data_IF_095905246703
#
_entry.id   IF_095905246703
#
_cell.length_a   1.000
_cell.length_b   1.000
_cell.length_c   1.000
_cell.angle_alpha   90.00
_cell.angle_beta   90.00
_cell.angle_gamma   90.00
#
_symmetry.space_group_name_H-M   'P 1'
#
loop_
_entity.id
_entity.type
_entity.pdbx_description
1 polymer ?
#
# COMPACT_ATOMS: atom_id res chain seq x y z
N UNK A 1 28.01 -14.49 33.63
CA UNK A 1 27.06 -13.77 34.24
C UNK A 1 26.66 -13.25 34.39
N UNK A 2 24.97 -13.13 33.89
CA UNK A 2 23.82 -12.20 33.97
C UNK A 2 23.53 -11.29 34.72
N UNK A 3 23.81 -9.53 34.66
CA UNK A 3 22.95 -8.71 35.33
C UNK A 3 22.33 -7.84 34.33
N UNK A 4 21.35 -8.16 33.56
CA UNK A 4 20.84 -7.35 32.68
C UNK A 4 19.29 -7.59 32.32
N UNK A 5 18.69 -7.99 33.71
CA UNK A 5 16.68 -8.15 33.51
C UNK A 5 16.31 -7.42 34.81
N UNK A 6 15.72 -6.16 34.18
CA UNK A 6 15.19 -5.46 34.82
C UNK A 6 14.78 -4.17 34.91
N UNK A 7 14.04 -3.85 34.32
CA UNK A 7 12.98 -2.59 33.53
C UNK A 7 12.16 -2.61 32.99
N UNK A 8 11.05 -2.38 32.72
CA UNK A 8 9.90 -2.35 33.92
C UNK A 8 8.84 -2.64 33.42
N UNK A 9 7.85 -3.10 34.22
CA UNK A 9 7.17 -3.96 33.32
C UNK A 9 5.76 -2.77 33.96
N UNK A 10 5.25 -2.06 33.33
CA UNK A 10 3.84 -1.16 32.61
C UNK A 10 2.77 -1.92 33.25
N UNK A 11 1.80 -1.43 34.38
CA UNK A 11 0.77 -1.55 34.10
C UNK A 11 -0.63 -0.86 33.38
N UNK A 12 -1.32 -1.30 32.54
CA UNK A 12 -1.38 -0.68 31.67
C UNK A 12 -2.99 -0.77 31.69
N UNK A 13 -4.01 0.29 32.25
CA UNK A 13 -5.46 0.43 32.38
C UNK A 13 -5.85 1.32 31.35
N UNK A 14 -6.39 0.72 30.41
CA UNK A 14 -7.73 1.69 29.70
C UNK A 14 -7.71 0.84 28.44
N UNK A 15 -9.43 0.54 27.48
CA UNK A 15 -9.53 -0.21 26.60
C UNK A 15 -10.43 0.46 26.03
N UNK A 16 -10.68 0.32 24.53
CA UNK A 16 -11.96 0.26 23.33
C UNK A 16 -12.23 1.62 22.74
N UNK A 17 -11.82 1.66 21.49
CA UNK A 17 -13.02 2.41 21.05
C UNK A 17 -13.66 2.11 20.82
N UNK A 18 -14.73 3.79 21.05
CA UNK A 18 -16.40 4.43 20.83
C UNK A 18 -16.33 4.32 22.71
N UNK A 19 -16.50 5.74 22.68
CA UNK A 19 -17.70 6.67 23.31
C UNK A 19 -18.17 5.97 24.86
N UNK A 20 -17.35 7.16 25.21
CA UNK A 20 -17.36 7.72 26.97
C UNK A 20 -16.61 9.00 26.83
N UNK A 21 -17.39 9.96 27.15
CA UNK A 21 -16.41 11.22 27.26
C UNK A 21 -16.16 11.01 28.79
N UNK A 22 -14.82 11.41 28.67
CA UNK A 22 -14.11 11.93 29.65
C UNK A 22 -13.65 13.38 29.78
N UNK A 23 -13.98 14.21 30.10
CA UNK A 23 -13.17 15.63 30.42
C UNK A 23 -12.49 15.71 31.30
N UNK A 24 -11.53 16.04 31.07
CA UNK A 24 -10.41 16.56 31.84
C UNK A 24 -8.94 15.85 31.74
N UNK A 25 -7.92 15.96 31.95
CA UNK A 25 -6.54 15.65 32.05
C UNK A 25 -6.06 14.20 32.81
N UNK A 26 -5.82 13.63 31.72
CA UNK A 26 -5.10 11.87 31.38
C UNK A 26 -3.96 11.68 32.07
N UNK A 27 -3.78 11.23 33.35
CA UNK A 27 -2.52 10.62 34.12
C UNK A 27 -2.88 9.48 34.77
N UNK A 28 -1.83 8.75 34.67
CA UNK A 28 -2.52 7.18 35.30
C UNK A 28 -1.41 6.58 36.29
N UNK A 29 -1.31 6.55 37.22
CA UNK A 29 -0.49 6.33 38.50
C UNK A 29 -1.15 6.79 40.22
N UNK A 30 -1.14 5.61 41.03
CA UNK A 30 -0.98 5.49 41.97
C UNK A 30 -2.21 6.56 42.97
N UNK A 31 -2.73 5.55 43.47
CA UNK A 31 -3.94 6.20 44.61
C UNK A 31 -3.66 7.46 45.96
N UNK A 32 -2.91 7.91 45.70
CA UNK A 32 -1.76 8.95 46.98
C UNK A 32 -1.30 9.99 46.56
N UNK A 33 -0.90 10.83 45.06
CA UNK A 33 -0.90 11.87 45.19
C UNK A 33 -1.12 12.71 44.52
N UNK A 34 -0.89 13.89 44.99
CA UNK A 34 -1.33 15.24 44.68
C UNK A 34 -0.41 15.26 43.02
N UNK A 35 -1.25 15.61 41.58
CA UNK A 35 -1.13 14.96 40.22
C UNK A 35 -0.10 15.81 39.41
N UNK A 36 -0.04 17.37 40.27
CA UNK A 36 0.47 18.63 39.39
C UNK A 36 1.84 18.14 40.59
N UNK A 37 1.66 17.53 41.90
CA UNK A 37 3.59 17.40 42.28
C UNK A 37 3.99 16.28 41.73
N UNK A 38 3.39 15.56 41.05
CA UNK A 38 4.26 14.51 40.46
C UNK A 38 4.97 14.60 39.32
N UNK A 39 3.98 15.59 38.34
CA UNK A 39 4.54 16.00 36.91
C UNK A 39 5.39 17.60 37.32
N UNK A 40 5.45 18.14 38.55
CA UNK A 40 6.42 18.81 38.53
C UNK A 40 7.98 18.26 39.07
N UNK A 41 8.22 17.10 39.69
CA UNK A 41 9.14 16.41 39.80
C UNK A 41 10.04 16.07 39.00
N UNK A 42 9.33 15.44 37.89
CA UNK A 42 9.40 14.91 36.42
C UNK A 42 10.11 15.98 35.20
N UNK A 43 9.39 17.16 35.63
CA UNK A 43 10.06 18.67 35.02
C UNK A 43 11.20 18.82 35.44
N UNK A 44 11.17 18.86 36.81
CA UNK A 44 13.16 19.64 37.16
C UNK A 44 13.57 18.43 37.36
N UNK A 45 13.59 17.35 37.03
CA UNK A 45 14.69 16.58 37.00
C UNK A 45 14.73 16.66 35.75
N UNK A 46 14.35 16.90 34.95
CA UNK A 46 14.74 17.11 33.43
C UNK A 46 15.33 18.43 32.90
N UNK A 47 15.25 19.07 34.16
CA UNK A 47 15.12 20.99 33.72
C UNK A 47 16.32 21.31 32.74
N UNK A 48 17.02 20.57 32.99
CA UNK A 48 18.55 20.90 31.67
C UNK A 48 18.28 20.49 30.18
N UNK A 49 17.25 19.37 30.22
CA UNK A 49 16.16 19.00 28.13
C UNK A 49 15.27 20.15 28.27
N UNK A 50 14.39 20.19 29.13
CA UNK A 50 13.06 21.29 28.97
C UNK A 50 13.21 22.90 29.44
N UNK A 51 14.34 22.94 29.79
CA UNK A 51 14.58 24.87 30.02
C UNK A 51 14.09 24.86 30.86
N UNK A 52 13.25 23.88 31.90
CA UNK A 52 12.08 24.71 33.00
C UNK A 52 12.88 25.56 34.04
N UNK A 53 11.93 26.65 34.10
CA UNK A 53 12.61 28.29 35.44
C UNK A 53 11.18 27.82 36.76
N UNK A 54 11.68 27.46 37.75
CA UNK A 54 11.25 27.55 38.99
C UNK A 54 10.29 28.61 39.17
N UNK A 55 11.30 30.14 38.81
CA UNK A 55 10.67 31.38 38.98
C UNK A 55 9.41 31.97 38.42
N UNK A 56 9.03 31.03 36.96
CA UNK A 56 7.86 31.13 36.28
C UNK A 56 7.32 30.43 36.34
N UNK A 57 7.73 28.81 36.62
CA UNK A 57 6.70 27.86 36.74
C UNK A 57 6.39 27.53 35.04
N UNK A 58 7.10 27.54 34.22
CA UNK A 58 7.24 26.98 32.89
C UNK A 58 8.59 26.63 32.54
N UNK A 59 8.09 25.87 31.29
CA UNK A 59 8.98 24.55 30.63
C UNK A 59 8.92 24.95 29.13
N UNK A 60 10.13 24.24 28.22
CA UNK A 60 9.49 23.88 26.63
C UNK A 60 9.70 23.11 26.20
N UNK A 61 8.87 22.49 25.37
CA UNK A 61 8.44 21.02 25.62
C UNK A 61 8.80 21.18 23.60
N UNK A 62 9.73 19.85 23.08
CA UNK A 62 9.37 19.66 21.83
C UNK A 62 8.04 19.77 21.07
N UNK A 63 7.89 20.42 19.98
CA UNK A 63 6.57 20.32 19.17
C UNK A 63 7.51 19.91 17.46
N UNK A 64 6.49 19.28 16.62
CA UNK A 64 7.08 18.77 15.52
C UNK A 64 6.23 19.15 14.66
N UNK A 65 5.71 20.33 13.85
CA UNK A 65 4.97 20.74 12.82
C UNK A 65 4.89 19.76 11.46
N UNK A 66 4.00 19.97 10.91
CA UNK A 66 3.88 19.27 9.31
C UNK A 66 4.65 20.21 8.47
N UNK A 67 5.06 20.97 8.78
CA UNK A 67 6.13 21.67 7.61
C UNK A 67 7.82 21.41 7.94
N UNK A 68 7.69 21.01 9.46
CA UNK A 68 9.09 20.81 9.95
C UNK A 68 9.39 19.42 9.30
N UNK A 69 8.66 18.33 9.33
CA UNK A 69 8.43 16.50 9.38
C UNK A 69 8.42 16.37 7.93
N UNK A 70 7.97 17.26 6.82
CA UNK A 70 7.64 16.76 5.81
C UNK A 70 9.27 17.45 4.36
N UNK A 71 10.25 18.14 5.74
CA UNK A 71 11.51 18.83 5.08
C UNK A 71 12.49 17.54 4.99
N UNK A 72 13.57 17.64 3.78
CA UNK A 72 15.10 16.62 3.82
C UNK A 72 15.73 16.78 5.08
N UNK A 73 15.18 16.11 6.41
CA UNK A 73 16.08 16.24 7.42
C UNK A 73 17.34 15.64 7.06
N UNK A 74 18.58 15.77 7.70
CA UNK A 74 19.41 14.66 7.65
C UNK A 74 19.39 13.56 9.22
N UNK A 75 19.18 12.49 8.51
CA UNK A 75 19.14 11.42 9.81
C UNK A 75 20.55 11.20 10.30
N UNK A 76 20.42 11.13 11.76
CA UNK A 76 21.31 11.12 12.54
C UNK A 76 21.98 9.32 12.66
N UNK A 77 22.10 8.75 11.98
CA UNK A 77 22.41 7.29 12.36
C UNK A 77 23.24 6.70 13.83
N UNK A 78 24.13 7.77 14.32
CA UNK A 78 24.44 7.21 15.21
C UNK A 78 24.63 7.77 16.58
N UNK A 79 23.39 7.95 16.71
CA UNK A 79 22.65 8.90 17.91
C UNK A 79 22.49 7.92 19.14
N UNK A 80 23.18 8.16 20.31
CA UNK A 80 22.35 6.92 21.13
C UNK A 80 21.01 7.81 21.61
N UNK A 81 20.76 6.96 22.63
CA UNK A 81 19.20 7.72 23.51
C UNK A 81 19.93 8.72 25.00
N UNK A 82 18.37 9.69 24.75
CA UNK A 82 18.58 10.72 25.91
C UNK A 82 18.58 9.76 27.41
N UNK A 83 17.35 8.81 27.08
CA UNK A 83 17.55 7.77 28.46
C UNK A 83 16.31 8.55 29.55
N UNK A 84 16.30 9.93 29.34
CA UNK A 84 15.50 10.58 30.66
C UNK A 84 14.83 11.31 29.58
N UNK A 85 13.46 11.90 30.72
CA UNK A 85 12.44 12.87 29.89
C UNK A 85 11.15 12.09 28.90
N UNK A 86 11.14 13.34 28.28
CA UNK A 86 9.75 12.61 27.16
C UNK A 86 10.62 11.96 25.65
N UNK A 87 10.16 10.93 25.35
CA UNK A 87 10.57 10.66 24.09
C UNK A 87 10.73 11.25 22.79
N UNK A 88 10.29 12.42 23.16
CA UNK A 88 10.21 13.91 22.16
C UNK A 88 11.82 13.62 21.82
N UNK A 89 12.19 13.98 22.84
CA UNK A 89 13.78 14.47 22.58
C UNK A 89 14.87 13.30 21.76
N UNK A 90 14.17 11.85 22.40
CA UNK A 90 14.82 10.95 21.31
C UNK A 90 14.87 11.25 20.07
N UNK A 91 13.25 11.56 19.51
CA UNK A 91 13.58 11.99 18.19
C UNK A 91 13.85 13.13 17.67
N UNK A 92 13.98 14.29 18.38
CA UNK A 92 14.88 14.89 18.46
C UNK A 92 16.27 14.86 17.74
N UNK A 93 16.30 14.26 18.85
CA UNK A 93 17.99 13.65 18.52
C UNK A 93 18.38 12.76 16.72
N UNK A 94 17.35 11.82 16.59
CA UNK A 94 16.99 11.20 15.56
C UNK A 94 17.40 11.82 14.04
N UNK A 95 16.73 13.19 14.60
CA UNK A 95 16.27 14.15 13.22
C UNK A 95 17.35 14.85 13.15
N UNK A 96 18.39 15.01 14.05
CA UNK A 96 19.48 15.83 13.96
C UNK A 96 18.96 17.30 14.46
N UNK A 97 18.15 17.92 15.45
CA UNK A 97 17.17 18.90 15.49
C UNK A 97 17.90 18.81 16.92
N UNK A 98 18.81 17.97 17.56
CA UNK A 98 19.38 18.50 18.84
C UNK A 98 20.13 19.50 18.91
N UNK A 99 20.19 20.15 19.96
CA UNK A 99 21.74 21.30 20.16
C UNK A 99 22.83 20.68 19.79
N UNK A 100 23.60 21.09 18.57
CA UNK A 100 24.94 20.38 18.02
C UNK A 100 24.91 19.46 17.25
N UNK A 101 23.64 19.53 16.88
CA UNK A 101 23.35 18.83 15.62
C UNK A 101 23.69 19.72 14.27
N UNK A 102 23.60 19.10 12.97
CA UNK A 102 23.51 19.57 12.10
C UNK A 102 22.23 20.35 11.76
N UNK A 103 21.03 20.22 12.19
CA UNK A 103 19.74 20.55 12.14
C UNK A 103 18.97 21.62 12.90
N UNK A 104 20.19 21.89 14.25
CA UNK A 104 19.55 22.16 15.34
C UNK A 104 18.61 23.69 15.41
N UNK A 105 18.88 24.26 13.98
CA UNK A 105 18.05 25.76 13.87
C UNK A 105 17.27 25.85 13.62
N UNK A 106 16.41 24.25 12.96
CA UNK A 106 14.97 24.20 12.94
C UNK A 106 14.37 23.38 13.30
N UNK A 107 15.31 23.39 15.00
CA UNK A 107 14.32 22.70 16.08
C UNK A 107 12.86 23.87 16.73
N UNK A 108 11.82 23.45 16.18
CA UNK A 108 10.42 24.01 17.03
C UNK A 108 10.28 23.29 18.59
N UNK A 109 9.83 24.65 19.83
CA UNK A 109 9.51 23.85 20.56
C UNK A 109 8.40 25.07 21.18
N UNK A 110 7.52 24.45 21.87
CA UNK A 110 6.06 25.10 22.35
C UNK A 110 7.28 26.03 23.83
N UNK A 111 7.55 26.96 23.86
CA UNK A 111 8.26 27.75 25.04
C UNK A 111 7.15 28.32 26.07
N UNK A 112 7.52 29.03 27.27
CA UNK A 112 6.70 29.28 28.05
C UNK A 112 5.59 28.50 28.67
N UNK A 113 5.70 26.80 28.44
CA UNK A 113 4.59 26.50 28.82
C UNK A 113 4.59 26.31 30.24
N UNK A 114 3.00 26.76 30.94
CA UNK A 114 2.92 26.17 32.05
C UNK A 114 2.50 24.87 32.35
N UNK A 115 3.15 25.12 33.83
CA UNK A 115 3.36 23.34 34.33
C UNK A 115 1.87 22.56 34.59
N UNK A 116 0.74 23.58 34.77
CA UNK A 116 -0.77 22.81 34.62
C UNK A 116 -1.57 22.58 33.11
N UNK A 117 -0.35 23.01 32.12
CA UNK A 117 -0.89 22.47 31.22
C UNK A 117 -0.07 21.49 30.07
N UNK A 118 0.94 21.11 30.78
CA UNK A 118 1.68 19.99 30.23
C UNK A 118 0.92 18.64 30.38
N UNK A 119 0.64 18.27 28.78
CA UNK A 119 0.10 16.96 29.35
C UNK A 119 1.32 15.82 29.77
N UNK A 120 1.04 14.40 30.21
CA UNK A 120 1.50 13.35 30.92
C UNK A 120 0.80 12.15 30.72
N UNK A 121 1.29 11.33 30.62
CA UNK A 121 1.15 9.44 30.49
C UNK A 121 2.38 9.10 31.75
N UNK A 122 1.55 8.95 32.69
CA UNK A 122 2.47 7.68 33.39
C UNK A 122 3.58 8.48 34.28
N UNK A 123 4.68 8.40 34.09
CA UNK A 123 6.22 9.21 34.50
C UNK A 123 6.69 9.93 33.32
N UNK A 124 6.10 10.58 32.21
CA UNK A 124 6.66 11.04 31.46
C UNK A 124 5.38 12.24 31.15
N UNK A 125 6.17 13.48 30.74
CA UNK A 125 5.55 14.45 30.22
C UNK A 125 5.61 14.40 28.33
N UNK A 126 4.77 14.58 27.59
CA UNK A 126 4.74 14.85 26.40
C UNK A 126 4.98 16.03 26.03
N UNK A 127 5.80 16.17 24.57
CA UNK A 127 5.66 16.85 23.22
C UNK A 127 4.64 16.98 22.74
N UNK A 128 4.31 17.70 21.51
CA UNK A 128 3.47 17.73 20.58
C UNK A 128 3.56 17.13 19.10
N UNK A 129 3.16 16.62 18.24
CA UNK A 129 3.58 16.31 16.53
C UNK A 129 2.47 16.17 15.75
N UNK A 130 2.39 16.92 14.73
CA UNK A 130 1.64 16.85 14.24
C UNK A 130 1.32 15.55 13.37
N UNK A 131 0.18 15.10 13.09
CA UNK A 131 -0.70 13.74 12.19
C UNK A 131 0.04 14.13 11.11
N UNK A 132 -0.07 14.67 10.40
CA UNK A 132 0.37 15.29 9.14
C UNK A 132 1.55 14.74 8.80
N UNK A 133 2.45 15.56 9.73
CA UNK A 133 3.71 15.42 9.32
C UNK A 133 4.16 14.30 9.84
N UNK A 134 3.30 13.64 11.17
CA UNK A 134 3.78 11.97 11.24
C UNK A 134 3.67 10.97 10.47
N UNK A 135 2.82 10.94 10.04
CA UNK A 135 2.14 10.53 9.01
C UNK A 135 3.36 10.17 7.61
N UNK A 136 3.74 11.46 7.15
CA UNK A 136 4.51 11.72 6.15
C UNK A 136 5.92 11.12 6.48
N UNK A 137 6.48 11.29 7.73
CA UNK A 137 7.57 10.77 8.46
C UNK A 137 7.72 9.09 8.57
N UNK A 138 6.64 8.62 8.93
CA UNK A 138 6.12 6.72 9.18
C UNK A 138 6.31 6.33 7.49
N UNK A 139 5.22 7.09 6.84
CA UNK A 139 5.09 6.12 5.35
C UNK A 139 6.96 6.70 4.56
N UNK A 140 7.45 7.48 4.84
CA UNK A 140 9.01 7.69 4.18
C UNK A 140 9.54 6.62 4.63
N UNK A 141 9.52 6.48 6.07
CA UNK A 141 10.61 5.58 6.60
C UNK A 141 10.14 4.24 7.04
N UNK A 142 9.18 3.63 6.34
CA UNK A 142 7.86 2.62 6.59
C UNK A 142 8.57 1.30 6.61
N UNK A 143 8.61 0.19 7.43
CA UNK A 143 8.87 -0.98 7.69
C UNK A 143 8.03 -1.75 7.27
N UNK A 144 7.19 -1.99 8.90
CA UNK A 144 5.84 -2.76 9.24
C UNK A 144 5.24 -2.36 10.16
N UNK A 145 3.97 -2.61 10.27
CA UNK A 145 2.63 -1.88 11.13
C UNK A 145 2.26 -3.47 11.87
N UNK A 146 2.23 -3.63 12.95
CA UNK A 146 1.18 -4.62 13.69
C UNK A 146 0.47 -4.09 15.00
N UNK A 147 -0.54 -4.62 15.23
CA UNK A 147 -1.49 -4.46 16.68
C UNK A 147 -0.09 -5.40 17.50
N UNK A 148 -0.36 -4.40 18.72
CA UNK A 148 0.71 -4.98 20.15
C UNK A 148 -0.78 -5.11 20.91
N UNK A 149 -0.71 -5.77 22.07
CA UNK A 149 -1.02 -5.74 23.20
C UNK A 149 -0.10 -5.63 24.19
N UNK A 150 -0.55 -4.46 25.31
CA UNK A 150 0.10 -3.61 25.95
C UNK A 150 -0.01 -4.28 27.29
N UNK A 151 1.15 -4.72 27.96
CA UNK A 151 0.99 -5.02 29.74
C UNK A 151 -0.01 -4.40 30.11
N UNK A 152 -1.15 -4.90 30.64
CA UNK A 152 -1.97 -4.73 31.75
C UNK A 152 -3.15 -4.65 30.92
N UNK A 153 -3.03 -4.77 29.60
CA UNK A 153 -4.40 -4.86 29.24
C UNK A 153 -4.74 -3.44 27.80
N UNK A 154 -5.35 -3.67 26.99
CA UNK A 154 -5.50 -2.92 25.99
C UNK A 154 -4.56 -3.02 24.83
N UNK A 155 -4.76 -2.21 23.30
CA UNK A 155 -4.04 -2.48 22.72
C UNK A 155 -3.83 -1.69 21.87
N UNK A 156 -2.21 -1.80 20.76
CA UNK A 156 -1.47 -0.28 20.09
C UNK A 156 -1.20 -1.03 18.71
N UNK A 157 -1.04 0.11 18.11
CA UNK A 157 -0.52 0.14 16.88
C UNK A 157 1.25 0.28 16.86
N UNK A 158 1.83 -0.81 16.80
CA UNK A 158 3.40 -0.74 16.65
C UNK A 158 4.10 -0.53 15.00
N UNK A 159 4.50 0.32 14.65
CA UNK A 159 5.14 1.09 13.43
C UNK A 159 6.81 1.06 13.85
N UNK A 160 7.16 -0.06 13.10
CA UNK A 160 8.57 -0.34 12.85
C UNK A 160 9.33 0.79 11.38
N UNK A 161 10.55 2.01 11.60
CA UNK A 161 10.88 2.33 10.51
C UNK A 161 11.92 2.36 10.60
N UNK A 162 12.84 2.86 9.59
CA UNK A 162 14.39 3.19 9.61
C UNK A 162 14.57 3.79 10.79
N UNK A 163 14.41 4.94 11.30
CA UNK A 163 14.71 5.35 12.28
C UNK A 163 14.21 5.23 13.48
N UNK A 164 13.30 4.16 13.75
CA UNK A 164 12.89 3.80 15.09
C UNK A 164 11.65 3.12 15.27
N UNK A 165 11.13 3.08 16.36
CA UNK A 165 9.74 2.27 16.44
C UNK A 165 8.71 3.31 17.24
N UNK A 166 7.69 3.45 16.55
CA UNK A 166 6.67 4.32 17.44
C UNK A 166 5.25 2.89 17.99
N UNK A 167 5.25 3.67 19.10
CA UNK A 167 3.80 2.81 19.36
C UNK A 167 2.31 3.84 19.62
N UNK A 168 1.49 3.96 18.91
CA UNK A 168 0.46 4.75 18.63
C UNK A 168 -0.79 3.88 19.52
N UNK A 169 -1.37 4.80 20.81
CA UNK A 169 -2.13 4.53 22.06
C UNK A 169 -3.33 5.34 21.63
N UNK A 170 -4.29 5.13 21.47
CA UNK A 170 -5.56 5.81 21.77
C UNK A 170 -6.25 5.93 23.53
N UNK A 171 -6.43 6.93 24.43
CA UNK A 171 -6.92 7.16 25.25
C UNK A 171 -8.02 8.17 25.17
N UNK A 172 -9.22 8.20 25.85
CA UNK A 172 -10.41 8.77 25.42
C UNK A 172 -10.22 9.10 23.99
N UNK A 173 -10.72 10.84 23.76
CA UNK A 173 -10.25 11.31 22.67
C UNK A 173 -9.16 12.04 22.21
N UNK A 174 -7.67 10.99 22.64
CA UNK A 174 -6.93 11.89 22.05
C UNK A 174 -5.41 10.73 21.92
N UNK A 175 -4.73 10.89 20.77
CA UNK A 175 -3.86 10.07 20.95
C UNK A 175 -2.26 10.09 21.15
N UNK A 176 -1.57 9.39 22.22
CA UNK A 176 -0.26 9.38 22.69
C UNK A 176 0.36 8.17 21.78
N UNK A 177 1.63 9.12 21.26
CA UNK A 177 2.57 8.43 19.91
C UNK A 177 3.89 8.14 21.66
N UNK A 178 4.64 7.21 21.51
CA UNK A 178 5.63 6.67 22.38
C UNK A 178 7.03 6.35 21.18
N UNK A 179 7.63 7.26 21.10
CA UNK A 179 9.12 7.33 20.42
C UNK A 179 9.98 5.76 21.21
N UNK A 180 10.94 5.03 20.13
CA UNK A 180 11.99 4.12 20.78
C UNK A 180 12.93 4.35 19.60
N UNK A 181 14.14 4.62 20.23
CA UNK A 181 14.88 4.66 19.42
C UNK A 181 16.37 3.29 18.83
N UNK A 182 15.73 2.58 20.01
CA UNK A 182 16.76 1.06 20.15
C UNK A 182 16.95 0.25 19.35
N UNK A 183 15.58 0.60 18.12
CA UNK A 183 15.27 -0.21 17.12
C UNK A 183 16.36 0.33 15.50
N UNK A 184 17.14 -0.46 15.29
CA UNK A 184 18.07 -0.58 14.24
C UNK A 184 17.85 -1.68 12.87
N UNK A 185 17.02 -1.21 12.14
CA UNK A 185 16.39 -2.25 11.24
C UNK A 185 17.07 -1.72 9.48
N UNK A 186 17.52 -3.08 8.99
CA UNK A 186 17.94 -2.59 7.52
C UNK A 186 17.58 -1.75 6.42
N UNK A 187 18.23 -1.22 5.70
CA UNK A 187 18.30 -0.25 4.68
C UNK A 187 16.80 -0.49 3.90
N UNK A 188 15.99 0.63 4.24
CA UNK A 188 14.92 0.88 3.49
C UNK A 188 15.04 1.54 2.21
N UNK A 189 14.34 0.92 1.19
CA UNK A 189 14.10 1.63 -0.44
C UNK A 189 13.19 2.72 0.17
N UNK A 190 13.95 4.08 0.42
CA UNK A 190 13.02 4.98 0.01
C UNK A 190 11.92 5.48 -1.35
N UNK A 191 10.93 6.09 -1.00
CA UNK A 191 10.22 6.27 -1.98
C UNK A 191 10.58 7.77 -2.52
N UNK A 192 10.97 8.49 -3.50
CA UNK A 192 11.58 9.84 -3.82
C UNK A 192 11.17 10.68 -3.68
N UNK A 193 9.55 10.46 -3.93
CA UNK A 193 8.70 11.41 -3.65
C UNK A 193 7.23 10.84 -3.19
N UNK A 194 6.73 11.34 -1.82
CA UNK A 194 5.89 10.65 -0.93
C UNK A 194 4.53 12.11 -0.62
N UNK A 195 3.49 12.08 -1.70
CA UNK A 195 2.09 12.64 -1.71
C UNK A 195 1.32 12.46 -0.64
N UNK A 196 1.35 13.49 0.88
CA UNK A 196 0.73 12.90 1.96
C UNK A 196 -0.69 12.71 1.22
N UNK A 197 -1.16 13.72 0.62
CA UNK A 197 -2.83 13.62 0.14
C UNK A 197 -3.27 12.41 -1.10
N UNK A 198 -2.29 11.56 -1.50
CA UNK A 198 -2.65 9.95 -2.17
C UNK A 198 -2.56 9.09 -0.99
N UNK A 199 -1.75 9.19 -0.33
CA UNK A 199 -1.75 7.76 1.31
C UNK A 199 -3.17 8.59 1.69
N UNK A 200 -3.83 9.66 1.86
CA UNK A 200 -4.92 9.76 2.82
C UNK A 200 -6.16 9.28 1.81
N UNK A 201 -6.24 9.53 0.51
CA UNK A 201 -6.82 8.85 -0.62
C UNK A 201 -6.52 7.40 -0.56
N UNK A 202 -6.12 7.09 -0.61
CA UNK A 202 -5.64 5.44 -0.89
C UNK A 202 -6.15 5.03 0.71
N UNK A 203 -5.88 5.35 1.83
CA UNK A 203 -6.40 5.12 3.38
C UNK A 203 -8.38 5.22 3.40
N UNK A 204 -8.72 6.20 2.28
CA UNK A 204 -10.01 6.33 2.41
C UNK A 204 -10.57 5.57 1.48
N UNK A 205 -9.91 4.17 1.11
CA UNK A 205 -10.70 3.43 -0.16
C UNK A 205 -10.43 3.34 -1.76
N UNK A 206 -10.34 4.94 -1.92
CA UNK A 206 -10.09 5.54 -3.15
C UNK A 206 -8.72 4.78 -4.29
N UNK A 207 -9.02 5.01 -5.23
CA UNK A 207 -7.88 4.60 -6.23
C UNK A 207 -7.50 5.18 -7.32
N UNK A 208 -6.15 5.62 -7.54
CA UNK A 208 -6.00 6.34 -8.46
C UNK A 208 -6.40 5.59 -10.00
N UNK A 209 -7.22 5.80 -10.47
CA UNK A 209 -7.36 5.18 -12.15
C UNK A 209 -6.84 6.35 -13.01
N UNK A 210 -6.43 5.91 -14.02
CA UNK A 210 -5.72 6.92 -15.49
C UNK A 210 -6.47 6.61 -16.75
N UNK A 211 -7.19 7.40 -17.28
CA UNK A 211 -8.02 7.25 -18.47
C UNK A 211 -7.59 8.33 -19.65
N UNK A 212 -7.61 7.92 -20.86
CA UNK A 212 -7.21 9.21 -21.86
C UNK A 212 -8.51 9.58 -22.56
N UNK A 213 -8.25 11.17 -22.10
CA UNK A 213 -9.84 11.58 -22.86
C UNK A 213 -8.71 12.69 -23.93
N UNK A 214 -9.24 12.79 -24.90
CA UNK A 214 -9.19 13.24 -26.06
C UNK A 214 -7.29 13.25 -26.24
N UNK A 215 -7.26 11.87 -26.04
CA UNK A 215 -5.96 11.91 -26.48
C UNK A 215 -4.66 12.13 -25.25
N UNK A 216 -4.77 12.94 -24.29
CA UNK A 216 -4.45 13.41 -23.19
C UNK A 216 -4.25 12.30 -22.29
N UNK A 217 -3.15 11.94 -21.24
CA UNK A 217 -3.14 11.20 -20.04
C UNK A 217 -4.23 11.65 -19.02
N UNK A 218 -5.13 11.41 -18.29
CA UNK A 218 -5.15 12.00 -17.01
C UNK A 218 -5.24 11.06 -15.91
N UNK A 219 -5.15 11.37 -14.82
CA UNK A 219 -5.16 10.78 -13.90
C UNK A 219 -6.45 11.31 -12.73
N UNK A 220 -7.48 10.52 -12.05
CA UNK A 220 -8.16 10.94 -10.98
C UNK A 220 -8.91 9.74 -9.85
N UNK A 221 -8.39 10.12 -8.99
CA UNK A 221 -8.87 9.28 -7.60
C UNK A 221 -10.64 8.82 -7.98
N UNK A 222 -10.91 8.04 -7.65
CA UNK A 222 -12.41 7.60 -8.26
C UNK A 222 -12.69 6.54 -6.64
N UNK A 223 -13.77 6.72 -6.24
CA UNK A 223 -13.87 5.91 -5.15
C UNK A 223 -15.39 4.97 -5.80
N UNK A 224 -14.95 3.83 -6.02
CA UNK A 224 -15.98 3.02 -6.63
C UNK A 224 -16.29 1.72 -5.36
N UNK A 225 -17.81 2.12 -4.82
CA UNK A 225 -18.63 1.60 -3.98
C UNK A 225 -19.15 0.23 -4.16
N UNK A 226 -19.46 0.02 -6.26
CA UNK A 226 -20.17 -0.70 -6.51
C UNK A 226 -19.85 -2.18 -6.87
N UNK A 227 -18.59 -1.85 -7.69
CA UNK A 227 -17.98 -3.05 -8.08
C UNK A 227 -16.57 -3.93 -7.17
N UNK A 228 -16.13 -4.89 -7.38
CA UNK A 228 -15.43 -5.49 -6.72
C UNK A 228 -13.90 -5.28 -7.31
N UNK A 229 -13.15 -5.45 -6.21
CA UNK A 229 -11.45 -5.37 -7.08
C UNK A 229 -11.26 -5.97 -8.17
N UNK A 230 -11.60 -7.10 -7.98
CA UNK A 230 -11.46 -8.27 -9.50
C UNK A 230 -12.09 -7.72 -10.53
N UNK A 231 -13.13 -7.26 -10.07
CA UNK A 231 -13.95 -6.76 -11.91
C UNK A 231 -12.73 -5.50 -12.10
N UNK A 232 -12.61 -4.25 -11.24
CA UNK A 232 -11.90 -3.28 -11.71
C UNK A 232 -10.97 -3.54 -12.22
N UNK A 233 -9.70 -4.52 -11.91
CA UNK A 233 -8.63 -4.89 -12.34
C UNK A 233 -8.72 -5.38 -13.36
N UNK A 234 -10.12 -5.46 -14.26
CA UNK A 234 -10.25 -5.86 -15.97
C UNK A 234 -10.90 -4.56 -16.69
N UNK A 235 -10.98 -3.80 -16.29
CA UNK A 235 -11.97 -2.86 -16.59
C UNK A 235 -11.39 -1.34 -16.70
N UNK A 236 -10.27 -1.27 -15.52
CA UNK A 236 -9.93 0.32 -15.15
C UNK A 236 -8.37 0.42 -15.46
N UNK A 237 -7.88 1.09 -15.52
CA UNK A 237 -6.25 1.18 -15.58
C UNK A 237 -5.76 1.81 -13.77
N UNK A 238 -5.58 1.04 -13.29
CA UNK A 238 -4.64 1.17 -12.26
C UNK A 238 -3.81 2.47 -12.17
N UNK A 239 -3.50 3.36 -11.72
CA UNK A 239 -2.23 4.49 -11.77
C UNK A 239 -1.09 4.36 -10.48
N UNK A 240 -0.36 4.90 -10.78
CA UNK A 240 0.63 4.39 -9.00
C UNK A 240 0.86 5.68 -8.94
N UNK A 241 0.31 6.17 -7.66
CA UNK A 241 0.70 6.98 -6.74
C UNK A 241 1.91 7.34 -6.61
N UNK A 242 1.81 8.52 -6.11
CA UNK A 242 3.44 9.06 -5.92
C UNK A 242 3.34 8.97 -4.15
N UNK A 243 2.87 7.98 -3.95
CA UNK A 243 2.62 7.36 -2.24
C UNK A 243 2.88 6.18 -1.98
N UNK A 244 3.02 5.72 -0.54
CA UNK A 244 2.93 4.50 -0.57
C UNK A 244 0.91 3.81 -0.32
N UNK A 245 0.96 3.05 -0.66
CA UNK A 245 -0.55 2.67 -0.20
C UNK A 245 -0.85 1.73 0.77
N UNK A 246 -1.37 1.74 2.05
CA UNK A 246 -1.52 1.01 2.89
C UNK A 246 -2.71 0.50 2.86
N UNK A 247 -2.36 -1.38 3.13
CA UNK A 247 -3.12 -2.25 2.82
C UNK A 247 -3.66 -3.43 3.95
N UNK A 248 -4.87 -3.50 4.61
CA UNK A 248 -4.75 -4.84 5.50
C UNK A 248 -3.94 -6.06 4.57
N UNK A 249 -3.86 -6.76 5.49
CA UNK A 249 -3.47 -8.25 4.95
C UNK A 249 -4.44 -9.28 3.85
N UNK A 250 -5.73 -8.98 4.58
CA UNK A 250 -7.08 -9.65 3.44
C UNK A 250 -6.89 -8.83 1.96
N UNK A 251 -6.52 -7.76 1.99
CA UNK A 251 -7.07 -7.22 0.99
C UNK A 251 -5.33 -6.90 -0.05
N UNK A 252 -4.23 -7.49 0.58
CA UNK A 252 -3.08 -7.27 -0.13
C UNK A 252 -3.03 -9.19 -0.59
N UNK A 253 -3.19 -9.83 0.38
CA UNK A 253 -3.87 -11.16 -0.25
C UNK A 253 -4.86 -11.41 -1.44
N UNK A 254 -6.04 -10.76 -1.59
CA UNK A 254 -6.63 -10.08 -2.59
C UNK A 254 -5.58 -9.95 -3.64
N UNK A 255 -5.13 -8.67 -3.77
CA UNK A 255 -4.12 -8.43 -4.86
C UNK A 255 -3.04 -9.60 -5.71
N UNK A 256 -2.55 -10.05 -4.34
CA UNK A 256 -1.43 -11.26 -4.45
C UNK A 256 -2.21 -12.39 -5.44
N UNK A 257 -3.27 -12.48 -4.81
CA UNK A 257 -3.65 -13.93 -5.38
C UNK A 257 -4.70 -13.25 -7.20
N UNK A 258 -4.95 -12.50 -7.03
CA UNK A 258 -5.49 -11.75 -8.79
C UNK A 258 -3.80 -11.77 -9.58
N UNK A 259 -2.67 -11.58 -8.78
CA UNK A 259 -1.39 -11.56 -9.63
C UNK A 259 -1.11 -12.87 -9.83
N UNK A 260 -1.17 -13.70 -8.94
CA UNK A 260 -0.83 -14.90 -9.39
C UNK A 260 -1.96 -15.90 -10.03
N UNK A 261 -2.86 -15.60 -9.76
CA UNK A 261 -4.06 -16.07 -10.72
C UNK A 261 -4.02 -15.48 -12.48
N UNK A 262 -3.76 -14.39 -12.67
CA UNK A 262 -3.37 -13.85 -14.09
C UNK A 262 -2.14 -14.31 -14.91
N UNK A 263 -1.04 -14.31 -13.90
CA UNK A 263 0.45 -15.07 -14.30
C UNK A 263 -0.30 -16.11 -14.89
N UNK A 264 -1.28 -17.59 -13.76
CA UNK A 264 -1.23 -18.61 -14.41
C UNK A 264 -2.14 -18.96 -15.30
N UNK A 265 -3.32 -17.45 -15.92
CA UNK A 265 -4.07 -17.85 -16.56
C UNK A 265 -3.98 -17.63 -18.54
N UNK A 266 -2.33 -16.67 -18.14
CA UNK A 266 -1.80 -15.98 -18.95
C UNK A 266 -1.12 -17.79 -19.45
N UNK A 267 -0.11 -18.60 -18.96
CA UNK A 267 0.49 -19.61 -18.65
C UNK A 267 -0.10 -20.75 -19.41
N UNK A 268 -1.59 -20.71 -19.29
CA UNK A 268 -2.52 -21.85 -19.47
C UNK A 268 -2.63 -21.00 -20.73
N UNK A 269 -3.10 -19.95 -21.15
CA UNK A 269 -4.08 -19.77 -22.52
C UNK A 269 -2.59 -19.87 -23.76
N UNK A 270 -1.22 -19.13 -23.28
CA UNK A 270 -0.11 -19.59 -23.73
C UNK A 270 0.00 -21.41 -24.20
N UNK A 271 -0.17 -22.08 -23.71
CA UNK A 271 0.01 -23.38 -23.68
C UNK A 271 -1.17 -23.95 -24.03
N UNK A 272 -2.35 -23.45 -24.08
CA UNK A 272 -3.67 -24.34 -24.79
C UNK A 272 -3.60 -23.64 -26.29
N UNK A 273 -2.89 -22.65 -26.62
CA UNK A 273 -3.33 -21.81 -27.70
C UNK A 273 -2.24 -22.75 -28.83
N UNK A 274 -0.64 -23.31 -27.91
CA UNK A 274 0.51 -23.77 -29.02
C UNK A 274 0.39 -25.25 -28.82
N UNK A 275 -0.70 -25.90 -28.15
CA UNK A 275 -1.40 -27.49 -28.94
C UNK A 275 -2.33 -27.14 -29.52
N UNK A 276 -2.72 -26.20 -29.94
CA UNK A 276 -4.16 -25.99 -31.44
C UNK A 276 -3.61 -26.44 -32.42
N UNK A 277 -4.41 -27.48 -33.02
CA UNK A 277 -4.25 -27.87 -34.60
C UNK A 277 -5.52 -27.39 -35.48
N UNK A 278 -6.52 -26.89 -34.86
CA UNK A 278 -7.80 -26.02 -35.36
C UNK A 278 -7.98 -24.53 -34.52
N UNK A 279 -8.33 -23.54 -35.08
CA UNK A 279 -9.06 -23.74 -36.37
C UNK A 279 -7.73 -23.35 -37.43
N UNK A 280 -7.74 -24.35 -38.68
CA UNK A 280 -6.45 -23.82 -39.70
C UNK A 280 -6.12 -22.63 -40.29
N UNK A 281 -6.86 -22.02 -40.28
CA UNK A 281 -6.57 -20.64 -40.35
C UNK A 281 -5.87 -19.83 -38.96
N UNK A 282 -6.18 -19.62 -37.92
CA UNK A 282 -5.81 -19.25 -36.70
C UNK A 282 -4.43 -20.08 -36.56
N UNK A 283 -4.18 -21.55 -37.11
CA UNK A 283 -2.43 -22.22 -36.54
C UNK A 283 -1.84 -21.55 -37.76
N UNK A 284 -2.41 -21.40 -38.95
CA UNK A 284 -1.33 -20.86 -39.95
C UNK A 284 -1.33 -19.29 -39.67
N UNK A 285 -2.29 -18.50 -39.43
CA UNK A 285 -1.63 -16.96 -38.80
C UNK A 285 -0.98 -16.83 -37.76
N UNK A 286 -0.55 -18.12 -36.88
CA UNK A 286 0.73 -18.17 -35.56
C UNK A 286 1.76 -18.64 -36.27
N UNK A 287 1.95 -18.86 -36.97
CA UNK A 287 3.03 -19.43 -37.77
C UNK A 287 3.77 -18.75 -38.53
N UNK A 288 2.93 -17.38 -39.06
CA UNK A 288 3.23 -16.12 -39.69
C UNK A 288 3.63 -15.17 -39.19
N UNK A 289 2.95 -14.69 -38.20
CA UNK A 289 2.72 -13.73 -37.46
C UNK A 289 4.44 -14.02 -36.42
N UNK A 290 5.65 -12.73 -36.21
CA UNK A 290 6.92 -12.93 -35.96
C UNK A 290 6.38 -12.84 -34.13
N UNK A 291 6.45 -13.43 -33.39
CA UNK A 291 6.16 -13.58 -31.92
C UNK A 291 7.78 -12.97 -30.98
N UNK A 292 8.76 -11.54 -32.14
CA UNK A 292 9.36 -10.98 -31.38
C UNK A 292 8.86 -9.80 -31.49
N UNK A 293 8.98 -9.19 -30.45
CA UNK A 293 8.51 -7.77 -29.65
C UNK A 293 9.10 -6.95 -30.13
N UNK A 294 10.06 -6.51 -31.13
CA UNK A 294 10.42 -5.56 -31.76
C UNK A 294 9.40 -4.71 -32.93
N UNK A 295 9.10 -5.68 -33.56
CA UNK A 295 8.20 -5.48 -34.69
C UNK A 295 6.67 -5.35 -34.58
N UNK A 296 6.43 -5.35 -33.16
CA UNK A 296 4.80 -4.95 -33.07
C UNK A 296 4.71 -3.56 -33.35
N UNK A 297 5.01 -2.60 -33.23
CA UNK A 297 4.37 -1.19 -34.19
C UNK A 297 3.89 -1.53 -35.03
N UNK A 298 4.19 -1.97 -36.27
CA UNK A 298 3.65 -2.11 -37.36
C UNK A 298 2.97 -3.24 -37.79
N UNK A 299 1.24 -2.66 -36.85
CA UNK A 299 0.05 -3.38 -37.42
C UNK A 299 -0.81 -3.45 -38.41
N UNK A 300 0.17 -1.80 -39.58
CA UNK A 300 -0.76 -1.67 -40.36
C UNK A 300 -0.64 -2.58 -41.88
N UNK A 301 0.12 -3.81 -41.69
CA UNK A 301 0.47 -5.22 -42.81
C UNK A 301 -0.77 -6.05 -42.46
N UNK A 302 -1.43 -6.34 -40.92
CA UNK A 302 -2.35 -7.80 -41.23
C UNK A 302 -3.78 -7.73 -41.23
N UNK A 303 -4.12 -8.05 -42.08
CA UNK A 303 -5.11 -7.84 -42.47
C UNK A 303 -6.37 -8.92 -42.60
N UNK A 304 -6.03 -9.98 -42.12
CA UNK A 304 -7.28 -11.11 -41.74
C UNK A 304 -7.70 -11.06 -40.43
N UNK A 305 -8.60 -11.08 -40.11
CA UNK A 305 -9.40 -11.68 -38.48
C UNK A 305 -8.44 -13.05 -37.83
N UNK A 306 -8.51 -13.63 -38.63
CA UNK A 306 -7.01 -14.60 -38.26
C UNK A 306 -6.05 -14.00 -37.58
N UNK A 307 -5.15 -13.63 -38.30
CA UNK A 307 -3.70 -12.71 -37.90
C UNK A 307 -4.04 -11.58 -36.87
N UNK A 308 -4.93 -10.92 -37.11
CA UNK A 308 -5.26 -9.89 -35.40
C UNK A 308 -5.47 -10.70 -34.08
N UNK A 309 -6.27 -11.62 -34.62
CA UNK A 309 -6.16 -12.65 -33.42
C UNK A 309 -4.79 -13.26 -32.83
N UNK A 310 -3.89 -13.84 -33.66
CA UNK A 310 -3.03 -14.48 -33.56
C UNK A 310 -1.66 -13.09 -33.30
N UNK A 311 -1.87 -11.70 -33.37
CA UNK A 311 -1.11 -10.57 -32.46
C UNK A 311 -1.52 -10.30 -31.58
N UNK A 312 -2.95 -10.93 -31.39
CA UNK A 312 -3.26 -10.43 -29.47
C UNK A 312 -2.27 -11.54 -29.07
N UNK A 313 -2.63 -12.91 -29.24
CA UNK A 313 -1.85 -14.11 -28.98
C UNK A 313 -0.20 -13.61 -28.61
N UNK A 314 0.49 -13.14 -29.86
CA UNK A 314 2.05 -12.80 -29.40
C UNK A 314 2.05 -11.61 -28.44
N UNK A 315 1.12 -10.63 -28.52
CA UNK A 315 1.32 -9.79 -27.31
C UNK A 315 1.50 -10.33 -26.33
N UNK A 316 0.33 -10.69 -25.82
CA UNK A 316 0.21 -11.47 -24.66
C UNK A 316 1.16 -12.86 -24.39
N UNK A 317 2.27 -13.02 -25.43
CA UNK A 317 3.32 -14.11 -24.84
C UNK A 317 4.30 -13.21 -24.77
N UNK A 318 4.47 -11.85 -25.08
CA UNK A 318 5.75 -10.65 -25.06
C UNK A 318 5.42 -10.39 -23.86
N UNK A 319 4.57 -9.64 -23.31
CA UNK A 319 4.21 -9.39 -22.59
C UNK A 319 4.16 -10.27 -20.84
N UNK A 320 3.93 -11.03 -21.62
CA UNK A 320 4.46 -12.22 -20.11
C UNK A 320 5.37 -12.07 -19.45
N UNK A 321 6.18 -12.49 -20.77
CA UNK A 321 8.05 -12.51 -20.47
C UNK A 321 8.48 -11.06 -19.87
N UNK A 322 8.26 -10.07 -20.43
CA UNK A 322 8.61 -8.60 -19.84
C UNK A 322 8.24 -8.23 -18.55
N UNK A 323 8.77 -7.19 -18.17
CA UNK A 323 8.76 -6.48 -16.26
C UNK A 323 7.30 -5.75 -17.41
N UNK A 324 6.23 -6.06 -17.34
CA UNK A 324 4.76 -5.48 -17.54
C UNK A 324 4.07 -3.86 -16.61
N UNK A 325 4.84 -4.50 -15.66
CA UNK A 325 4.60 -3.07 -14.73
C UNK A 325 5.64 -1.66 -14.70
N UNK A 326 6.20 -2.04 -15.74
CA UNK A 326 7.25 -1.08 -15.93
C UNK A 326 6.79 0.14 -17.48
N UNK A 327 6.03 -0.68 -18.24
CA UNK A 327 5.58 -0.11 -19.41
C UNK A 327 4.16 1.10 -18.84
N UNK A 328 4.88 2.24 -19.55
CA UNK A 328 4.02 3.31 -19.26
C UNK A 328 2.99 3.45 -19.84
N UNK A 329 1.31 3.94 -19.32
CA UNK A 329 0.04 4.01 -19.29
C UNK A 329 -0.33 4.14 -21.00
N UNK A 330 0.99 5.25 -21.56
CA UNK A 330 -0.02 5.49 -22.98
C UNK A 330 0.62 4.61 -23.88
N UNK A 331 1.42 3.38 -23.54
CA UNK A 331 1.87 2.58 -24.17
C UNK A 331 1.07 1.43 -24.40
N UNK A 332 0.65 1.16 -22.44
CA UNK A 332 -0.24 -0.37 -22.38
C UNK A 332 -1.49 0.38 -22.50
N UNK A 333 -2.12 1.38 -22.79
CA UNK A 333 -3.32 1.88 -22.86
C UNK A 333 -3.65 1.45 -24.71
N UNK A 334 -2.96 2.00 -25.63
CA UNK A 334 -2.68 1.90 -26.90
C UNK A 334 -2.88 0.05 -27.31
N UNK A 335 -2.11 -0.71 -26.47
CA UNK A 335 -2.29 -2.30 -26.67
C UNK A 335 -3.26 -2.42 -26.33
N UNK A 336 -4.12 -1.80 -25.15
CA UNK A 336 -5.51 -2.24 -24.70
C UNK A 336 -6.50 -2.31 -25.77
N UNK A 337 -6.57 -1.09 -26.11
CA UNK A 337 -7.56 -0.26 -27.15
C UNK A 337 -7.31 -1.49 -28.70
N UNK A 338 -6.22 -1.39 -29.16
CA UNK A 338 -5.56 -1.99 -30.43
C UNK A 338 -6.07 -3.48 -30.03
N UNK A 339 -5.81 -4.68 -29.19
CA UNK A 339 -6.16 -6.06 -28.93
C UNK A 339 -7.44 -5.94 -28.82
N UNK A 340 -8.01 -5.12 -28.03
CA UNK A 340 -9.61 -4.94 -27.41
C UNK A 340 -10.47 -4.94 -29.01
N UNK A 341 -10.33 -4.16 -30.33
CA UNK A 341 -10.29 -3.69 -31.43
C UNK A 341 -10.86 -5.36 -31.96
N UNK A 342 -8.99 -6.05 -32.18
CA UNK A 342 -8.73 -7.07 -33.40
C UNK A 342 -9.30 -8.28 -32.39
N UNK A 343 -9.67 -8.71 -31.26
CA UNK A 343 -10.19 -9.47 -30.33
C UNK A 343 -11.58 -9.69 -30.71
N UNK A 344 -12.35 -8.37 -30.78
CA UNK A 344 -13.89 -8.24 -31.23
C UNK A 344 -14.05 -9.21 -32.76
N UNK A 345 -13.42 -8.31 -33.89
CA UNK A 345 -13.07 -8.20 -35.11
C UNK A 345 -13.28 -9.90 -35.08
N UNK A 346 -11.98 -10.41 -34.47
CA UNK A 346 -11.66 -12.23 -34.91
C UNK A 346 -13.01 -13.00 -34.09
N UNK A 347 -13.44 -12.53 -33.19
CA UNK A 347 -14.34 -13.25 -32.35
C UNK A 347 -15.90 -13.23 -33.33
N UNK A 348 -16.08 -12.13 -34.22
CA UNK A 348 -16.93 -12.07 -34.79
C UNK A 348 -17.08 -12.79 -35.95
N UNK A 349 -15.98 -13.09 -36.73
CA UNK A 349 -15.45 -13.71 -37.86
C UNK A 349 -15.70 -15.27 -37.51
N UNK A 350 -15.03 -15.26 -36.34
CA UNK A 350 -14.98 -17.52 -36.10
C UNK A 350 -16.71 -17.62 -35.59
N UNK A 351 -17.11 -16.77 -34.84
CA UNK A 351 -18.55 -16.97 -34.20
C UNK A 351 -20.23 -16.40 -35.18
N UNK A 352 -19.80 -15.19 -35.31
CA UNK A 352 -21.14 -14.46 -35.79
C UNK A 352 -20.88 -13.19 -36.13
N UNK A 353 -21.44 -12.78 -37.29
CA UNK A 353 -21.60 -11.03 -37.42
C UNK A 353 -22.53 -10.42 -36.86
N UNK A 354 -23.67 -11.42 -35.99
CA UNK A 354 -24.35 -10.52 -34.74
C UNK A 354 -23.76 -10.33 -33.25
N UNK A 355 -22.61 -10.31 -33.36
CA UNK A 355 -21.97 -10.42 -32.12
C UNK A 355 -21.86 -9.21 -31.13
N UNK A 356 -22.81 -8.79 -30.40
CA UNK A 356 -22.71 -7.29 -29.49
C UNK A 356 -21.80 -7.16 -28.64
N UNK A 357 -20.80 -6.41 -28.57
CA UNK A 357 -19.55 -5.87 -28.23
C UNK A 357 -19.62 -5.90 -26.41
N UNK A 358 -20.77 -5.31 -26.14
CA UNK A 358 -20.79 -5.27 -24.61
C UNK A 358 -21.01 -6.39 -24.08
N UNK A 359 -21.87 -7.38 -24.50
CA UNK A 359 -21.94 -8.90 -24.17
C UNK A 359 -21.08 -9.81 -24.39
N UNK A 360 -19.82 -9.47 -25.40
CA UNK A 360 -18.81 -10.30 -25.51
C UNK A 360 -17.79 -10.23 -24.14
N UNK A 361 -17.85 -8.85 -23.87
CA UNK A 361 -17.13 -8.16 -22.88
C UNK A 361 -17.05 -8.75 -21.63
N UNK A 362 -18.76 -8.29 -21.18
CA UNK A 362 -18.69 -8.95 -19.91
C UNK A 362 -19.25 -10.31 -19.89
N UNK A 363 -19.36 -11.18 -20.71
CA UNK A 363 -19.33 -12.65 -20.37
C UNK A 363 -18.33 -13.11 -20.08
N UNK A 364 -17.18 -12.52 -20.87
CA UNK A 364 -15.26 -12.83 -20.72
C UNK A 364 -15.09 -12.90 -19.34
N UNK A 365 -15.58 -11.37 -18.92
CA UNK A 365 -15.07 -10.82 -17.70
C UNK A 365 -15.86 -11.61 -16.75
N UNK A 366 -16.84 -12.28 -16.80
CA UNK A 366 -17.70 -13.40 -15.70
C UNK A 366 -17.43 -14.24 -15.95
N UNK A 367 -16.69 -14.70 -16.75
CA UNK A 367 -15.76 -15.80 -16.81
C UNK A 367 -14.64 -15.82 -16.00
N UNK A 368 -13.68 -15.04 -16.54
CA UNK A 368 -12.43 -14.37 -15.89
C UNK A 368 -12.75 -14.26 -13.86
N UNK A 369 -14.08 -13.95 -13.51
CA UNK A 369 -14.26 -13.88 -12.11
C UNK A 369 -14.64 -14.81 -12.20
N UNK A 370 -15.11 -16.35 -12.85
CA UNK A 370 -15.60 -17.41 -11.72
C UNK A 370 -14.23 -18.42 -11.81
N UNK A 371 -13.42 -18.68 -12.83
CA UNK A 371 -11.68 -18.71 -12.66
C UNK A 371 -11.06 -18.15 -11.49
N UNK A 372 -11.11 -17.15 -11.37
CA UNK A 372 -10.70 -17.10 -10.47
C UNK A 372 -11.11 -17.03 -8.86
N UNK A 373 -12.27 -17.42 -8.93
CA UNK A 373 -12.92 -17.93 -7.78
C UNK A 373 -12.48 -18.94 -7.46
N UNK A 374 -12.80 -19.39 -8.02
CA UNK A 374 -12.37 -21.11 -7.83
C UNK A 374 -10.72 -21.70 -7.97
N UNK A 375 -9.81 -20.67 -8.21
CA UNK A 375 -8.48 -20.43 -8.15
C UNK A 375 -7.65 -20.31 -7.04
N UNK A 376 -7.40 -21.46 -6.08
CA UNK A 376 -6.71 -21.75 -5.40
C UNK A 376 -5.15 -21.50 -5.47
N UNK A 377 -4.52 -20.93 -4.37
CA UNK A 377 -2.45 -20.80 -5.08
C UNK A 377 -2.25 -22.21 -4.47
N UNK A 378 -1.43 -22.63 -5.04
CA UNK A 378 -0.82 -24.09 -5.11
C UNK A 378 -0.16 -23.43 -3.58
N UNK A 379 0.11 -24.18 -2.57
CA UNK A 379 1.22 -24.23 -1.63
C UNK A 379 2.62 -25.14 -2.36
N UNK A 380 2.90 -25.11 -3.01
CA UNK A 380 4.49 -25.48 -3.22
C UNK A 380 4.63 -25.04 -4.23
N UNK A 381 6.27 -24.66 -5.07
CA UNK A 381 6.80 -24.20 -5.76
C UNK A 381 6.97 -25.07 -6.73
N UNK A 382 7.06 -24.94 -7.67
CA UNK A 382 7.21 -25.50 -9.18
C UNK A 382 5.98 -27.35 -9.25
N UNK A 383 4.73 -27.08 -8.94
CA UNK A 383 4.49 -28.22 -9.28
C UNK A 383 2.65 -27.95 -10.49
N UNK A 384 3.14 -26.56 -11.02
CA UNK A 384 2.52 -26.02 -12.28
C UNK A 384 3.29 -25.71 -13.17
N UNK A 385 4.37 -26.10 -13.87
CA UNK A 385 5.12 -25.84 -14.44
C UNK A 385 4.76 -24.30 -15.70
N UNK A 386 3.59 -25.42 -15.82
CA UNK A 386 2.96 -24.74 -17.61
C UNK A 386 1.56 -24.59 -17.67
N UNK A 387 0.94 -25.12 -16.61
CA UNK A 387 -0.32 -24.72 -16.83
C UNK A 387 -1.16 -25.35 -15.45
N UNK A 388 -2.11 -24.45 -15.26
CA UNK A 388 -3.07 -24.33 -13.92
C UNK A 388 -4.19 -25.78 -14.26
N UNK A 389 -4.29 -26.96 -13.91
CA UNK A 389 -5.61 -27.89 -14.18
C UNK A 389 -6.71 -27.08 -14.43
N UNK A 390 -7.45 -26.27 -13.21
CA UNK A 390 -8.93 -26.18 -12.90
C UNK A 390 -8.78 -24.71 -14.27
N UNK A 391 -8.01 -23.86 -14.46
CA UNK A 391 -8.30 -22.65 -15.41
C UNK A 391 -7.91 -23.48 -16.86
N UNK A 392 -6.90 -24.62 -17.10
CA UNK A 392 -6.85 -25.41 -18.20
C UNK A 392 -8.34 -26.26 -18.32
N UNK A 393 -8.76 -26.79 -17.74
CA UNK A 393 -10.06 -27.76 -17.73
C UNK A 393 -11.63 -26.80 -18.46
N UNK A 394 -11.04 -25.03 -17.63
CA UNK A 394 -12.43 -24.23 -18.07
C UNK A 394 -12.20 -23.72 -18.98
N UNK A 395 -10.85 -23.22 -19.76
CA UNK A 395 -10.62 -23.22 -21.22
C UNK A 395 -11.07 -24.27 -22.17
N UNK A 396 -10.36 -25.36 -22.12
CA UNK A 396 -10.58 -26.56 -22.90
C UNK A 396 -12.19 -26.71 -23.03
N UNK A 397 -13.26 -26.31 -22.39
CA UNK A 397 -14.76 -26.18 -22.50
C UNK A 397 -15.02 -25.56 -23.20
N UNK A 398 -13.81 -24.48 -23.70
CA UNK A 398 -13.76 -23.63 -24.94
C UNK A 398 -13.42 -23.95 -26.66
N UNK A 399 -12.83 -24.89 -26.42
CA UNK A 399 -11.91 -25.51 -27.45
C UNK A 399 -12.13 -27.16 -27.65
N UNK A 400 -13.68 -27.40 -27.13
CA UNK A 400 -14.12 -29.14 -28.05
C UNK A 400 -14.22 -29.06 -29.03
N UNK A 401 -14.16 -29.80 -30.12
CA UNK A 401 -13.70 -30.11 -31.21
C UNK A 401 -14.71 -29.47 -32.20
N UNK A 402 -16.36 -29.41 -31.47
CA UNK A 402 -17.18 -28.95 -32.46
C UNK A 402 -17.68 -27.58 -31.88
N UNK A 403 -16.47 -26.32 -31.50
CA UNK A 403 -16.22 -25.67 -30.87
C UNK A 403 -14.75 -24.91 -31.46
N UNK A 404 -14.06 -25.06 -32.59
CA UNK A 404 -12.70 -24.26 -32.27
C UNK A 404 -12.78 -22.95 -32.90
N UNK A 405 -14.06 -22.88 -33.05
CA UNK A 405 -14.04 -21.14 -33.43
C UNK A 405 -14.27 -20.31 -32.27
N UNK A 406 -14.23 -21.09 -30.91
CA UNK A 406 -14.17 -20.24 -29.59
C UNK A 406 -13.18 -19.63 -29.40
N UNK A 407 -11.99 -20.23 -29.75
CA UNK A 407 -10.57 -19.39 -30.02
C UNK A 407 -10.56 -18.14 -29.60
N UNK A 408 -10.83 -17.63 -29.80
CA UNK A 408 -11.08 -15.83 -29.86
C UNK A 408 -11.23 -15.27 -28.58
N UNK A 409 -12.23 -16.60 -27.51
CA UNK A 409 -12.75 -16.60 -26.15
C UNK A 409 -11.46 -17.22 -25.26
N UNK A 410 -10.83 -17.66 -25.52
CA UNK A 410 -9.83 -18.33 -24.96
C UNK A 410 -8.47 -17.25 -25.15
N UNK A 411 -8.15 -17.04 -26.66
CA UNK A 411 -7.25 -15.46 -26.37
C UNK A 411 -7.58 -14.19 -25.62
N UNK A 412 -9.12 -13.94 -25.83
CA UNK A 412 -9.54 -12.82 -24.66
C UNK A 412 -9.26 -12.97 -23.03
N UNK A 413 -9.29 -14.52 -23.00
CA UNK A 413 -8.78 -14.91 -21.09
C UNK A 413 -7.41 -14.10 -20.84
N UNK A 414 -6.56 -14.58 -22.43
CA UNK A 414 -5.11 -13.95 -22.06
C UNK A 414 -4.90 -12.69 -21.40
N UNK A 415 -6.02 -11.75 -22.54
CA UNK A 415 -6.20 -10.89 -22.55
C UNK A 415 -6.64 -9.99 -21.38
N UNK A 416 -7.35 -10.40 -20.76
CA UNK A 416 -7.98 -9.83 -19.45
C UNK A 416 -6.86 -10.49 -18.70
N UNK A 417 -6.15 -11.29 -18.35
CA UNK A 417 -5.06 -11.88 -17.19
C UNK A 417 -3.84 -10.63 -17.55
N UNK A 418 -3.36 -10.49 -19.05
CA UNK A 418 -2.80 -9.33 -19.51
C UNK A 418 -2.85 -7.83 -18.43
N UNK A 419 -4.37 -7.63 -18.81
CA UNK A 419 -4.66 -6.43 -17.95
C UNK A 419 -4.68 -6.14 -16.44
N UNK A 420 -4.81 -7.20 -16.04
CA UNK A 420 -5.01 -7.62 -14.53
C UNK A 420 -3.86 -7.86 -14.11
N UNK A 421 -3.07 -8.80 -14.45
CA UNK A 421 -1.11 -8.75 -14.51
C UNK A 421 -0.73 -7.40 -14.11
N UNK A 422 -1.11 -6.56 -14.93
CA UNK A 422 -0.43 -5.42 -15.24
C UNK A 422 -1.18 -4.40 -13.95
N UNK A 423 -2.24 -4.11 -13.78
CA UNK A 423 -2.77 -3.65 -12.73
C UNK A 423 -2.82 -3.91 -11.35
N UNK A 424 -2.57 -5.22 -11.10
CA UNK A 424 -2.09 -5.73 -9.78
C UNK A 424 -0.37 -5.86 -9.73
N UNK A 425 0.17 -5.58 -10.53
CA UNK A 425 1.62 -5.57 -10.03
C UNK A 425 2.22 -3.68 -10.09
N UNK A 426 1.47 -2.83 -10.54
CA UNK A 426 1.33 -1.28 -10.34
C UNK A 426 0.74 -1.05 -8.86
N UNK A 427 -0.19 -2.02 -8.14
CA UNK A 427 -1.08 -1.44 -6.93
C UNK A 427 0.62 -2.28 -5.89
N UNK A 428 0.83 -3.51 -6.17
CA UNK A 428 1.60 -4.01 -5.38
C UNK A 428 3.09 -3.50 -5.15
N UNK A 429 3.19 -2.66 -5.64
CA UNK A 429 4.63 -1.83 -6.28
C UNK A 429 4.66 -1.00 -4.76
N UNK A 430 3.29 -0.12 -4.62
CA UNK A 430 3.97 0.47 -3.76
C UNK A 430 2.67 0.21 -2.44
N UNK A 431 2.30 -1.00 -2.48
CA UNK A 431 1.58 -1.46 -1.09
C UNK A 431 2.49 -1.73 -0.30
N UNK A 432 1.68 -1.80 1.44
CA UNK A 432 2.47 -2.38 2.91
C UNK A 432 1.56 -2.94 3.34
N UNK A 433 1.31 -3.80 3.52
CA UNK A 433 0.71 -4.44 4.94
C UNK A 433 0.50 -3.41 6.07
N UNK A 434 -0.49 -3.22 6.72
CA UNK A 434 -0.93 -2.87 7.78
C UNK A 434 -1.94 -3.16 8.56
N UNK A 435 -2.24 -2.91 9.62
CA UNK A 435 -3.37 -3.79 10.92
C UNK A 435 -4.89 -2.01 10.19
N UNK A 436 -5.79 -2.37 10.51
CA UNK A 436 -6.88 -1.81 10.06
C UNK A 436 -7.08 -0.30 10.91
N UNK A 437 -5.84 -0.21 11.98
CA UNK A 437 -6.51 0.62 13.02
C UNK A 437 -5.61 1.65 12.43
N UNK A 438 -4.19 1.24 11.82
CA UNK A 438 -3.50 2.06 11.20
C UNK A 438 -4.55 2.61 10.00
N UNK A 439 -4.75 1.95 9.21
CA UNK A 439 -5.87 2.94 8.02
C UNK A 439 -7.02 3.43 8.75
N UNK A 440 -7.14 3.02 9.56
CA UNK A 440 -8.48 3.99 10.22
C UNK A 440 -7.78 5.65 10.50
N UNK A 441 -6.65 5.72 11.40
CA UNK A 441 -5.95 6.56 12.17
C UNK A 441 -4.91 7.28 10.74
N UNK A 442 -4.84 6.28 9.41
CA UNK A 442 -4.27 7.63 8.69
C UNK A 442 -5.82 8.28 7.46
N UNK A 443 -7.19 7.89 7.77
CA UNK A 443 -8.21 8.28 7.30
C UNK A 443 -8.99 9.33 8.10
N UNK A 444 -8.91 9.48 9.11
CA UNK A 444 -9.36 10.37 10.60
C UNK A 444 -8.72 12.07 9.89
N UNK A 445 -9.77 12.74 10.32
CA UNK A 445 -9.69 14.50 10.27
C UNK A 445 -8.85 15.01 11.61
N UNK A 446 -8.38 14.55 12.71
CA UNK A 446 -7.99 15.10 13.82
C UNK A 446 -6.52 15.47 13.65
N UNK A 447 -6.38 16.18 14.59
CA UNK A 447 -4.81 17.43 14.09
C UNK A 447 -3.82 17.35 15.07
N UNK A 448 -4.07 16.75 16.82
CA UNK A 448 -3.41 17.14 17.64
C UNK A 448 -3.01 15.34 18.05
N UNK A 449 -1.66 15.16 17.77
CA UNK A 449 -1.29 14.02 18.82
C UNK A 449 -0.09 14.32 19.61
N UNK A 450 0.31 13.70 20.92
CA UNK A 450 1.46 13.81 21.66
C UNK A 450 2.01 12.60 21.47
N UNK A 451 2.99 13.50 21.89
CA UNK A 451 4.42 11.98 21.77
C UNK A 451 5.25 11.94 22.96
N UNK A 452 5.40 11.19 23.92
CA UNK A 452 5.84 11.07 25.08
C UNK A 452 6.54 9.68 25.80
#
# INVERSE_FOLDING_TARGET
MSYFERASEFDIHGGQFTGIEISGNVYLGGQHSDPDQAIRRLVEKDAALNQYSPEHGTLSIPHFSKALLVRDLPECSDVGRIGTGSCAFDLLIRLGLFPGQPSEALAEYDTAVPLGAVVSRGNCYCGRISRHGFIYLVSRYFQDAAMAEVSGGGTCIVISTSIGRFKCYEIGDRIFIHFDIGTRSSHVELIDEQKLDDVFLAARGKYLTEEMLNNVPTSKWTADSTRSLEYLSTASFFGVPNAVIYMTKETLERWTRLRDFAYALIDTVLFLVEELTEPASFVSALSNVSLDAQHLANTANYSTPAEQLAICFAFTRTLSKKKISLLSFEYFHTYVVTNMKDITTAHQHYRSNKVEIGKLYSTSQDRFLLMLREFQPSVASNAFVHSHPAIRAELKKLLQPNKANNIGLVVFQGFLGTFALWNSLRVLMRAREAPEEWIRFLAADEDEIYIG
#
